data_IF_874749966442
#
_entry.id   IF_874749966442
#
_cell.length_a   1.000
_cell.length_b   1.000
_cell.length_c   1.000
_cell.angle_alpha   90.00
_cell.angle_beta   90.00
_cell.angle_gamma   90.00
#
_symmetry.space_group_name_H-M   'P 1'
#
loop_
_entity.id
_entity.type
_entity.pdbx_description
1 polymer ?
#
# COMPACT_ATOMS: atom_id res chain seq x y z
N UNK A 1 -11.91 -24.89 -4.26
CA UNK A 1 -10.84 -24.29 -3.95
C UNK A 1 -10.43 -23.54 -2.97
N UNK A 2 -9.96 -24.07 -1.32
CA UNK A 2 -10.03 -23.09 -0.74
C UNK A 2 -9.38 -21.96 -0.43
N UNK A 3 -10.57 -21.12 -0.15
CA UNK A 3 -10.06 -19.49 0.05
C UNK A 3 -9.16 -19.11 0.88
N UNK A 4 -8.12 -20.47 1.71
CA UNK A 4 -7.66 -20.31 2.71
C UNK A 4 -6.19 -19.66 2.83
N UNK A 5 -5.56 -19.82 1.78
CA UNK A 5 -4.00 -18.94 1.01
C UNK A 5 -4.00 -18.08 0.74
N UNK A 6 -5.11 -17.38 0.53
CA UNK A 6 -5.05 -15.80 -0.45
C UNK A 6 -5.39 -14.70 0.94
N UNK A 7 -4.57 -13.59 0.94
CA UNK A 7 -4.56 -12.67 2.10
C UNK A 7 -5.88 -11.53 1.02
N UNK A 8 -5.77 -11.66 -0.08
CA UNK A 8 -6.82 -10.73 -0.69
C UNK A 8 -7.47 -11.32 -1.68
N UNK A 9 -8.73 -11.22 -2.02
CA UNK A 9 -9.93 -11.87 -3.03
C UNK A 9 -10.31 -10.14 -3.50
N UNK A 10 -10.97 -10.25 -4.54
CA UNK A 10 -11.24 -9.47 -5.50
C UNK A 10 -12.15 -10.20 -6.70
N UNK A 11 -13.50 -9.53 -6.08
CA UNK A 11 -14.75 -10.39 -7.55
C UNK A 11 -15.44 -9.25 -7.88
N UNK A 12 -15.26 -9.24 -9.39
CA UNK A 12 -16.18 -8.22 -10.27
C UNK A 12 -16.49 -6.92 -9.84
N UNK A 13 -15.30 -5.86 -8.54
CA UNK A 13 -15.30 -4.82 -8.46
C UNK A 13 -15.51 -3.94 -9.45
N UNK A 14 -16.77 -3.10 -10.00
CA UNK A 14 -16.78 -2.35 -10.16
C UNK A 14 -17.25 -1.11 -9.44
N UNK A 15 -16.74 0.24 -9.99
CA UNK A 15 -16.97 1.35 -8.95
C UNK A 15 -17.38 3.08 -9.72
N UNK A 16 -18.11 3.13 -9.70
CA UNK A 16 -18.27 5.05 -10.14
C UNK A 16 -18.42 6.32 -8.71
N UNK A 17 -17.88 7.05 -8.89
CA UNK A 17 -17.68 7.75 -7.88
C UNK A 17 -19.12 8.92 -8.37
N UNK A 18 -19.97 9.23 -7.05
CA UNK A 18 -21.08 9.73 -6.73
C UNK A 18 -21.50 11.26 -8.19
N UNK A 19 -20.52 11.35 -9.08
CA UNK A 19 -20.09 12.43 -10.20
C UNK A 19 -20.81 11.50 -11.55
N UNK A 20 -20.36 10.23 -11.26
CA UNK A 20 -20.86 9.59 -12.45
C UNK A 20 -19.93 8.94 -13.12
N UNK A 21 -18.30 9.55 -12.60
CA UNK A 21 -17.21 9.08 -13.24
C UNK A 21 -16.69 7.75 -12.85
N UNK A 22 -16.87 6.60 -13.39
CA UNK A 22 -16.66 5.49 -13.49
C UNK A 22 -14.94 5.39 -13.69
N UNK A 23 -14.52 4.41 -12.28
CA UNK A 23 -13.19 4.17 -11.89
C UNK A 23 -12.72 3.08 -12.21
N UNK A 24 -13.29 1.71 -12.31
CA UNK A 24 -12.69 0.69 -12.08
C UNK A 24 -14.60 -0.29 -12.58
N UNK A 25 -14.10 -1.32 -13.44
CA UNK A 25 -15.22 -2.04 -14.52
C UNK A 25 -14.89 -3.68 -14.14
N UNK A 26 -15.24 -3.99 -13.57
CA UNK A 26 -15.21 -5.57 -13.23
C UNK A 26 -13.97 -6.19 -12.72
N UNK A 27 -12.77 -5.46 -11.68
CA UNK A 27 -11.75 -5.53 -11.35
C UNK A 27 -11.78 -7.61 -10.54
N UNK A 28 -11.18 -8.36 -11.25
CA UNK A 28 -11.03 -9.47 -10.14
C UNK A 28 -9.44 -9.77 -10.00
N UNK A 29 -8.54 -10.12 -9.06
CA UNK A 29 -7.80 -10.08 -8.32
C UNK A 29 -7.47 -11.23 -6.92
N UNK A 30 -6.43 -11.71 -7.23
CA UNK A 30 -6.30 -12.80 -6.22
C UNK A 30 -4.68 -12.60 -5.76
N UNK A 31 -4.20 -11.83 -4.38
CA UNK A 31 -2.79 -12.43 -4.27
C UNK A 31 -2.80 -12.93 -2.63
N UNK A 32 -1.35 -13.90 -2.69
CA UNK A 32 -1.52 -14.97 -1.63
C UNK A 32 -0.68 -14.24 -0.73
N UNK A 33 -0.71 -15.03 0.72
CA UNK A 33 -0.29 -14.51 1.72
C UNK A 33 1.69 -14.14 1.46
N UNK A 34 1.79 -13.54 1.55
CA UNK A 34 3.37 -12.75 1.62
C UNK A 34 3.74 -12.65 -0.06
N UNK A 35 2.45 -12.42 -0.41
CA UNK A 35 2.82 -12.12 -2.28
C UNK A 35 3.69 -10.18 -2.11
N UNK A 36 4.32 -10.19 -3.16
CA UNK A 36 4.78 -9.00 -3.23
C UNK A 36 3.98 -8.15 -4.46
N UNK A 37 3.43 -7.68 -4.78
CA UNK A 37 2.51 -6.98 -5.64
C UNK A 37 2.83 -6.22 -6.59
N UNK A 38 3.45 -5.61 -7.59
CA UNK A 38 3.42 -4.31 -8.40
C UNK A 38 2.15 -3.67 -8.14
N UNK A 39 1.31 -2.74 -8.36
CA UNK A 39 -0.28 -2.36 -9.33
C UNK A 39 0.60 -1.08 -9.72
N UNK A 40 0.56 -1.36 -11.40
CA UNK A 40 0.86 0.04 -12.04
C UNK A 40 -0.10 0.20 -13.03
N UNK A 41 0.16 1.53 -13.58
CA UNK A 41 -0.65 1.94 -14.31
C UNK A 41 -0.57 3.66 -14.82
N UNK A 42 -1.39 4.38 -15.61
CA UNK A 42 -1.51 5.67 -15.65
C UNK A 42 -1.90 6.58 -14.70
N UNK A 43 -1.61 7.64 -14.48
CA UNK A 43 -2.23 8.04 -13.77
C UNK A 43 -3.98 8.55 -14.06
N UNK A 44 -5.03 8.40 -13.23
CA UNK A 44 -6.26 8.18 -13.22
C UNK A 44 -6.97 6.56 -14.33
N UNK A 45 -6.05 5.61 -13.98
CA UNK A 45 -6.62 4.33 -13.85
C UNK A 45 -7.37 3.54 -13.01
N UNK A 46 -7.32 4.01 -11.81
CA UNK A 46 -8.46 3.90 -10.96
C UNK A 46 -7.52 2.92 -9.83
N UNK A 47 -6.09 3.28 -9.61
CA UNK A 47 -4.80 2.57 -9.02
C UNK A 47 -5.43 3.09 -7.04
N UNK A 48 -5.76 4.19 -7.19
CA UNK A 48 -5.70 4.86 -5.90
C UNK A 48 -7.41 4.40 -5.26
N UNK A 49 -8.62 4.41 -6.38
CA UNK A 49 -9.96 3.89 -5.99
C UNK A 49 -9.84 2.00 -5.84
N UNK A 50 -8.89 1.44 -6.07
CA UNK A 50 -8.52 0.13 -6.03
C UNK A 50 -7.94 0.28 -4.53
N UNK A 51 -7.17 0.76 -4.31
CA UNK A 51 -6.72 0.39 -2.80
C UNK A 51 -7.15 0.88 -1.64
N UNK A 52 -8.60 2.15 -1.75
CA UNK A 52 -9.46 2.51 -0.92
C UNK A 52 -10.06 1.55 -0.78
N UNK A 53 -10.78 0.19 -1.53
CA UNK A 53 -11.65 -0.51 -1.20
C UNK A 53 -11.33 -1.50 -0.57
N UNK A 54 -9.78 -2.32 -0.22
CA UNK A 54 -9.45 -2.63 0.37
C UNK A 54 -9.73 -2.78 2.16
N UNK A 55 -9.56 -1.71 2.53
CA UNK A 55 -10.07 -0.79 3.91
C UNK A 55 -10.93 -0.76 4.47
N UNK A 56 -12.11 -0.89 2.90
CA UNK A 56 -13.20 0.19 2.93
C UNK A 56 -13.41 1.20 3.69
N UNK A 57 -12.39 2.10 2.58
CA UNK A 57 -12.75 3.63 2.76
C UNK A 57 -13.66 3.56 1.51
N UNK A 58 -13.48 3.52 0.45
CA UNK A 58 -14.47 3.18 -0.15
C UNK A 58 -15.41 2.23 -0.46
N UNK A 59 -16.86 2.13 -1.08
CA UNK A 59 -17.19 0.75 -0.91
C UNK A 59 -18.03 1.05 -2.30
N UNK A 60 -18.47 -0.69 -2.96
CA UNK A 60 -18.95 -0.80 -4.15
C UNK A 60 -20.19 -1.21 -4.04
N UNK A 61 -21.45 -0.74 -4.86
CA UNK A 61 -22.83 -1.88 -4.38
C UNK A 61 -22.08 -3.18 -5.77
N UNK A 62 -21.58 -3.18 -6.91
CA UNK A 62 -21.01 -4.31 -7.41
C UNK A 62 -20.05 -4.77 -7.18
N UNK A 63 -19.45 -6.17 -6.98
CA UNK A 63 -18.58 -6.63 -6.49
C UNK A 63 -18.32 -7.05 -5.10
N UNK A 64 -17.51 -7.74 -5.25
CA UNK A 64 -16.65 -8.19 -3.22
C UNK A 64 -15.43 -8.16 -3.40
N UNK A 65 -14.89 -7.53 -2.28
CA UNK A 65 -13.85 -7.69 -1.67
C UNK A 65 -13.15 -8.40 -0.48
N UNK A 66 -12.75 -9.84 -0.21
CA UNK A 66 -12.27 -10.38 0.95
C UNK A 66 -10.67 -10.05 1.06
N UNK A 67 -10.81 -9.93 2.64
CA UNK A 67 -9.63 -9.65 3.40
C UNK A 67 -9.11 -10.38 4.36
N UNK A 68 -8.03 -11.86 3.77
CA UNK A 68 -8.41 -12.85 5.31
C UNK A 68 -9.34 -13.89 4.95
N UNK A 69 -10.17 -13.68 3.94
CA UNK A 69 -11.47 -14.39 3.92
C UNK A 69 -12.76 -13.60 4.33
N UNK A 70 -12.63 -12.34 5.37
CA UNK A 70 -13.16 -12.03 5.57
C UNK A 70 -14.19 -10.36 4.96
N UNK A 71 -15.28 -10.39 4.22
CA UNK A 71 -15.94 -9.63 3.52
C UNK A 71 -15.32 -8.45 3.63
N UNK A 72 -14.81 -7.34 3.22
CA UNK A 72 -15.24 -5.86 3.37
C UNK A 72 -16.41 -5.29 3.19
N UNK A 73 -17.20 -5.13 4.30
CA UNK A 73 -18.65 -4.50 4.40
C UNK A 73 -18.51 -3.11 5.05
N UNK A 74 -19.17 -2.36 4.05
CA UNK A 74 -18.96 -0.62 5.19
C UNK A 74 -20.17 -0.59 6.18
N UNK A 75 -21.09 -1.81 5.73
CA UNK A 75 -21.95 -1.58 6.98
C UNK A 75 -22.30 -2.34 8.02
N UNK A 76 -20.93 -2.79 8.08
CA UNK A 76 -20.88 -3.66 9.43
C UNK A 76 -19.70 -2.73 10.05
N UNK A 77 -19.52 -1.91 11.25
CA UNK A 77 -18.80 -0.95 11.54
C UNK A 77 -17.65 -2.01 12.57
N UNK A 78 -17.88 -3.10 13.19
CA UNK A 78 -17.34 -4.11 13.44
C UNK A 78 -16.16 -4.62 12.59
N UNK A 79 -17.11 -5.03 12.04
CA UNK A 79 -15.91 -5.98 10.53
C UNK A 79 -15.09 -5.26 10.00
N UNK A 80 -15.62 -3.79 9.47
CA UNK A 80 -14.41 -2.85 8.84
C UNK A 80 -13.21 -2.12 9.79
N UNK A 81 -13.09 -2.42 11.09
CA UNK A 81 -12.30 -2.13 12.33
C UNK A 81 -11.59 -3.04 12.28
N UNK A 82 -11.81 -4.60 12.30
CA UNK A 82 -10.87 -5.57 11.84
C UNK A 82 -10.73 -5.55 10.20
N UNK A 83 -10.89 -5.38 9.64
CA UNK A 83 -10.39 -5.01 8.42
C UNK A 83 -8.97 -4.31 8.33
N UNK A 84 -9.60 -3.19 8.77
CA UNK A 84 -8.90 -1.85 9.05
C UNK A 84 -7.73 -2.34 9.94
N UNK A 85 -7.43 -3.22 10.48
CA UNK A 85 -6.48 -3.55 11.66
C UNK A 85 -5.54 -4.67 10.54
N UNK A 86 -6.06 -5.05 9.73
CA UNK A 86 -4.90 -6.24 8.62
C UNK A 86 -4.63 -5.57 7.28
N UNK A 87 -5.47 -4.16 7.09
CA UNK A 87 -4.77 -3.90 5.94
C UNK A 87 -4.21 -2.43 6.07
N UNK A 88 -3.01 -1.91 6.31
CA UNK A 88 -2.52 -1.11 6.52
C UNK A 88 -1.86 -0.11 5.06
N UNK A 89 -2.43 0.96 5.25
CA UNK A 89 -2.43 1.97 4.46
C UNK A 89 -1.21 2.98 4.16
N UNK A 90 -0.12 3.16 3.53
CA UNK A 90 0.71 4.30 3.05
C UNK A 90 0.36 4.99 2.30
N UNK A 91 0.08 6.43 2.97
CA UNK A 91 -0.21 7.43 1.56
C UNK A 91 0.59 7.87 0.82
N UNK A 92 0.35 8.47 -0.36
CA UNK A 92 1.35 9.10 -1.44
C UNK A 92 2.44 10.43 -0.15
N UNK A 93 1.48 11.41 0.24
CA UNK A 93 1.99 12.27 1.26
C UNK A 93 1.63 12.11 2.33
N UNK A 94 2.85 11.92 2.82
CA UNK A 94 3.17 11.60 4.07
C UNK A 94 2.43 13.05 5.13
N UNK A 95 2.20 14.20 4.94
CA UNK A 95 2.04 14.91 5.79
C UNK A 95 0.16 14.93 5.92
N UNK A 96 -0.21 14.01 5.05
CA UNK A 96 -2.09 13.35 4.75
C UNK A 96 -2.28 12.17 5.96
N UNK A 97 -1.03 11.67 6.69
CA UNK A 97 -0.90 10.60 7.40
C UNK A 97 -0.43 11.03 8.81
N UNK A 98 0.51 12.00 8.78
CA UNK A 98 1.12 12.49 10.37
C UNK A 98 0.46 13.82 10.79
N UNK A 99 0.18 14.15 11.63
CA UNK A 99 -0.94 14.83 11.79
C UNK A 99 -0.69 15.22 13.46
N UNK A 100 0.08 14.55 14.34
CA UNK A 100 0.38 14.56 15.67
C UNK A 100 1.29 15.47 16.06
N UNK A 101 1.37 16.19 17.31
CA UNK A 101 2.75 17.00 17.55
C UNK A 101 3.84 16.25 17.51
N UNK A 102 4.05 15.20 17.79
CA UNK A 102 5.77 13.91 18.00
C UNK A 102 5.40 12.73 16.99
N UNK A 103 6.63 12.66 16.12
CA UNK A 103 6.36 11.42 15.71
C UNK A 103 6.14 9.95 16.45
N UNK A 104 6.52 9.59 17.68
CA UNK A 104 5.77 9.18 18.93
C UNK A 104 4.44 8.65 18.71
N UNK A 105 3.87 9.68 18.69
CA UNK A 105 2.12 9.80 19.02
C UNK A 105 1.68 9.94 17.93
N UNK A 106 2.22 9.72 16.50
CA UNK A 106 1.66 9.41 15.25
C UNK A 106 1.87 8.06 15.31
N UNK A 107 2.98 7.70 15.71
CA UNK A 107 3.11 6.16 15.49
C UNK A 107 2.45 5.21 16.74
N UNK A 108 2.16 5.65 18.00
CA UNK A 108 0.88 5.24 18.54
C UNK A 108 -0.45 5.52 18.49
N UNK A 109 -0.91 6.13 17.42
CA UNK A 109 -2.08 6.86 17.54
C UNK A 109 -2.48 5.18 17.03
N UNK A 110 -2.49 4.47 16.11
CA UNK A 110 -3.25 3.18 15.22
C UNK A 110 -3.14 2.40 16.56
N UNK A 111 -1.98 2.11 16.67
CA UNK A 111 -2.00 0.71 18.49
C UNK A 111 -2.77 1.45 19.38
N UNK A 112 -3.11 2.70 20.13
CA UNK A 112 -3.70 2.81 21.06
C UNK A 112 -5.33 3.04 20.82
N UNK A 113 -5.90 3.31 19.76
CA UNK A 113 -7.09 2.84 19.28
C UNK A 113 -7.31 1.34 18.85
N UNK A 114 -6.37 0.51 19.26
CA UNK A 114 -6.68 -0.74 19.08
C UNK A 114 -6.74 -1.26 20.24
N UNK A 115 -6.23 -0.74 21.42
CA UNK A 115 -6.63 -1.16 22.99
C UNK A 115 -5.18 -0.85 23.45
N UNK A 116 -4.06 -0.51 22.95
CA UNK A 116 -2.60 -1.30 23.38
C UNK A 116 -2.52 -0.16 24.45
N UNK A 117 -2.07 -0.05 25.77
CA UNK A 117 -1.67 1.13 26.69
C UNK A 117 0.07 0.92 27.18
N UNK A 118 0.36 1.75 27.94
CA UNK A 118 1.59 2.12 28.95
C UNK A 118 2.86 1.41 28.22
N UNK A 119 3.29 0.30 28.68
CA UNK A 119 4.62 -0.25 28.40
C UNK A 119 4.04 -1.00 26.98
N UNK A 120 3.30 -1.22 26.69
CA UNK A 120 2.59 -2.45 25.33
C UNK A 120 3.09 -1.22 24.05
N UNK A 121 2.45 0.10 24.32
CA UNK A 121 2.31 0.85 23.60
C UNK A 121 3.31 1.44 23.24
N UNK A 122 4.00 1.88 24.56
CA UNK A 122 5.94 2.38 24.19
C UNK A 122 6.93 1.40 23.22
N UNK A 123 6.52 -0.07 23.47
CA UNK A 123 7.72 -1.38 23.65
C UNK A 123 7.26 -1.02 21.90
N UNK A 124 6.00 -1.04 21.09
CA UNK A 124 5.40 -1.14 19.78
C UNK A 124 5.82 0.01 19.00
N UNK A 125 5.96 1.35 19.97
CA UNK A 125 6.21 2.59 19.13
C UNK A 125 7.56 2.76 19.16
N UNK A 126 8.62 2.14 19.73
CA UNK A 126 10.03 1.90 19.73
C UNK A 126 10.52 1.08 18.60
N UNK A 127 9.68 -0.53 18.95
CA UNK A 127 10.35 -1.34 17.85
C UNK A 127 10.07 -1.04 16.42
N UNK A 128 8.79 -0.01 16.64
CA UNK A 128 8.38 0.08 14.66
C UNK A 128 9.16 1.67 14.51
N UNK A 129 9.69 2.52 15.03
CA UNK A 129 10.49 3.80 14.78
C UNK A 129 12.57 2.87 14.89
N UNK A 130 12.40 1.98 15.36
CA UNK A 130 13.71 1.79 15.42
C UNK A 130 13.95 0.62 13.57
N UNK A 131 12.82 -0.30 13.54
CA UNK A 131 12.75 -1.05 12.37
C UNK A 131 12.73 0.05 11.02
N UNK A 132 12.42 1.65 11.00
CA UNK A 132 12.57 2.40 10.18
C UNK A 132 13.48 3.35 10.22
N UNK A 133 14.64 3.32 11.51
CA UNK A 133 15.87 3.90 11.25
C UNK A 133 15.64 5.51 12.17
N UNK A 134 13.98 5.43 12.66
CA UNK A 134 13.74 7.07 13.48
C UNK A 134 13.35 7.28 14.69
N UNK A 135 14.25 6.16 15.24
CA UNK A 135 13.92 6.08 16.97
C UNK A 135 14.22 7.11 17.65
N UNK A 136 15.48 7.56 17.21
CA UNK A 136 15.92 8.91 17.79
C UNK A 136 15.15 10.37 17.49
N UNK A 137 14.24 10.35 16.58
CA UNK A 137 13.26 11.43 16.40
C UNK A 137 12.21 11.13 16.83
N UNK A 138 11.49 10.10 17.72
CA UNK A 138 10.55 9.87 18.70
C UNK A 138 9.78 11.14 19.04
N UNK A 139 10.48 11.88 19.90
CA UNK A 139 9.42 13.26 20.41
C UNK A 139 9.52 14.52 19.74
N UNK A 140 10.22 14.02 18.51
CA UNK A 140 10.55 15.54 17.58
C UNK A 140 8.76 15.60 16.77
N UNK A 141 8.57 17.27 16.24
CA UNK A 141 7.81 16.85 15.28
C UNK A 141 8.01 16.58 14.33
N UNK A 142 6.54 16.17 13.36
CA UNK A 142 6.98 15.40 12.10
C UNK A 142 7.60 16.43 10.94
N UNK A 143 7.08 18.10 10.89
CA UNK A 143 7.36 18.97 10.14
C UNK A 143 8.94 19.37 10.47
N UNK A 144 9.80 19.11 11.08
CA UNK A 144 10.94 19.38 11.70
C UNK A 144 11.36 18.04 10.57
N UNK A 145 11.35 16.85 9.85
CA UNK A 145 12.02 15.93 9.17
C UNK A 145 12.12 16.06 7.82
N UNK A 146 12.78 15.66 7.35
CA UNK A 146 13.04 15.57 5.87
C UNK A 146 11.75 15.09 5.04
N UNK A 147 11.53 14.78 3.78
CA UNK A 147 10.50 14.76 3.21
C UNK A 147 10.50 13.00 3.15
N UNK A 148 12.10 12.23 2.96
CA UNK A 148 11.98 10.98 3.25
C UNK A 148 12.09 10.32 4.91
N UNK A 149 12.45 11.01 5.74
CA UNK A 149 11.95 11.10 6.86
C UNK A 149 10.38 10.67 7.38
N UNK A 150 9.72 11.69 7.09
CA UNK A 150 8.57 11.53 6.95
C UNK A 150 8.05 10.26 6.41
N UNK A 151 8.62 10.03 5.45
CA UNK A 151 7.89 8.75 4.21
C UNK A 151 8.17 7.64 5.60
N UNK A 152 9.31 7.35 6.13
CA UNK A 152 9.61 6.35 7.23
C UNK A 152 8.95 6.44 8.15
N UNK A 153 8.19 7.70 8.88
CA UNK A 153 7.44 7.79 9.91
C UNK A 153 5.90 6.83 9.30
N UNK A 154 6.28 7.17 8.29
CA UNK A 154 4.47 7.27 8.03
C UNK A 154 4.24 5.54 7.64
N UNK A 155 5.26 5.01 7.15
CA UNK A 155 5.84 3.43 7.17
C UNK A 155 5.74 2.84 8.52
N UNK A 156 6.00 3.42 9.27
CA UNK A 156 5.73 2.64 11.19
C UNK A 156 4.78 3.02 11.60
N UNK A 157 4.07 4.16 11.36
CA UNK A 157 2.73 4.40 11.73
C UNK A 157 1.70 2.86 11.31
N UNK A 158 1.43 2.98 10.33
CA UNK A 158 1.38 1.17 9.71
C UNK A 158 1.56 -0.12 10.47
N UNK A 159 3.06 -0.07 10.44
CA UNK A 159 3.51 -1.36 10.88
C UNK A 159 3.39 -1.33 12.11
N UNK A 160 3.01 -0.85 12.65
CA UNK A 160 3.05 -0.73 14.66
C UNK A 160 1.78 -0.78 14.60
N UNK A 161 0.56 -1.23 13.61
CA UNK A 161 -0.77 -1.70 13.75
C UNK A 161 -0.58 -3.72 13.38
N UNK A 162 0.73 -3.98 13.09
CA UNK A 162 0.95 -5.33 12.26
C UNK A 162 -0.26 -5.84 11.48
N UNK A 163 -0.02 -4.94 10.59
CA UNK A 163 -1.19 -5.48 9.33
C UNK A 163 -0.67 -6.51 8.80
N UNK A 164 -1.49 -7.16 7.94
CA UNK A 164 -1.47 -8.47 7.33
C UNK A 164 -0.95 -7.98 5.93
N UNK A 165 -1.67 -7.25 5.40
CA UNK A 165 -1.44 -6.24 3.93
C UNK A 165 -0.76 -5.37 4.09
N UNK A 166 0.11 -4.67 3.59
CA UNK A 166 1.10 -3.39 3.33
C UNK A 166 0.82 -2.74 1.88
N UNK A 167 -0.14 -2.15 1.80
CA UNK A 167 -0.61 -0.95 0.99
C UNK A 167 0.34 0.36 1.02
N UNK A 168 1.07 0.31 0.06
CA UNK A 168 2.18 1.48 -0.35
C UNK A 168 1.65 1.86 -1.84
N UNK A 169 1.14 3.94 -1.86
CA UNK A 169 1.09 4.65 -2.74
C UNK A 169 2.03 5.77 -2.74
N UNK A 170 2.63 4.93 -4.26
CA UNK A 170 3.80 5.93 -4.87
C UNK A 170 4.91 6.01 -3.66
N UNK A 171 5.48 4.93 -3.52
CA UNK A 171 6.68 4.92 -2.01
C UNK A 171 7.90 5.62 -2.22
N UNK A 172 8.03 5.54 -3.43
CA UNK A 172 9.31 6.08 -3.79
C UNK A 172 9.54 7.80 -4.52
N UNK A 173 8.15 8.35 -4.58
CA UNK A 173 7.92 9.70 -5.19
C UNK A 173 8.25 11.11 -4.48
N UNK A 174 9.05 11.55 -4.89
CA UNK A 174 9.95 12.89 -4.06
C UNK A 174 11.13 12.39 -3.41
N UNK A 175 11.21 10.95 -3.55
CA UNK A 175 12.85 10.45 -2.48
C UNK A 175 14.13 11.35 -3.35
N UNK A 176 15.09 11.46 -2.65
CA UNK A 176 16.07 11.82 -3.13
C UNK A 176 16.80 10.03 -3.15
N UNK A 177 18.03 9.53 -4.21
CA UNK A 177 18.49 8.28 -4.28
C UNK A 177 18.91 8.12 -2.95
N UNK A 178 19.32 8.34 -1.66
CA UNK A 178 19.57 7.79 -0.58
C UNK A 178 17.97 6.83 0.31
N UNK A 179 17.52 8.11 0.16
CA UNK A 179 16.16 7.77 1.24
C UNK A 179 14.86 6.85 0.18
N UNK A 180 15.61 6.63 -1.05
CA UNK A 180 14.92 5.67 -1.82
C UNK A 180 15.14 4.01 -1.52
N UNK A 181 17.02 3.98 -1.91
CA UNK A 181 17.82 2.61 -1.13
C UNK A 181 17.25 2.62 0.15
N UNK A 182 17.10 3.12 1.25
CA UNK A 182 17.15 2.81 2.73
C UNK A 182 15.55 2.55 2.60
N UNK A 183 14.79 3.12 2.37
CA UNK A 183 13.02 3.41 1.98
C UNK A 183 13.21 1.53 1.45
N UNK A 184 13.89 1.11 0.64
CA UNK A 184 13.80 -0.14 -0.05
C UNK A 184 14.01 -1.34 0.64
N UNK A 185 15.64 -1.35 1.43
CA UNK A 185 15.58 -1.96 2.58
C UNK A 185 15.14 -2.46 3.37
N UNK A 186 14.23 -1.24 3.81
CA UNK A 186 12.98 -1.66 5.10
C UNK A 186 12.19 -2.77 4.49
N UNK A 187 11.50 -1.96 3.54
CA UNK A 187 10.33 -2.78 2.80
C UNK A 187 11.01 -4.22 2.49
N UNK A 188 11.96 -4.39 1.69
CA UNK A 188 12.51 -5.84 1.64
C UNK A 188 13.09 -6.93 3.04
N UNK A 189 13.31 -6.19 3.88
CA UNK A 189 13.31 -6.42 5.55
C UNK A 189 11.69 -7.06 6.17
N UNK A 190 11.01 -6.71 5.40
CA UNK A 190 9.11 -7.38 5.80
C UNK A 190 9.04 -8.77 5.05
N UNK A 191 8.49 -9.58 6.37
CA UNK A 191 7.75 -10.98 5.62
C UNK A 191 6.61 -10.16 5.54
N UNK A 192 5.86 -9.73 5.01
CA UNK A 192 4.25 -9.30 5.05
C UNK A 192 3.36 -9.74 3.52
N UNK A 193 2.59 -9.47 2.95
CA UNK A 193 1.79 -9.44 1.94
C UNK A 193 1.89 -7.91 1.20
N UNK A 194 2.41 -7.48 0.38
CA UNK A 194 2.80 -6.33 -0.14
C UNK A 194 2.26 -5.93 -1.42
N UNK A 195 1.54 -4.73 -1.41
CA UNK A 195 0.87 -4.11 -2.92
C UNK A 195 1.51 -2.82 -2.46
N UNK A 196 2.24 -2.75 -3.91
CA UNK A 196 2.74 -1.21 -3.71
C UNK A 196 1.96 -0.60 -5.26
N UNK A 197 1.43 0.64 -5.64
CA UNK A 197 1.25 1.77 -6.01
C UNK A 197 2.48 2.23 -7.08
N UNK A 198 2.89 2.02 -7.75
CA UNK A 198 3.45 2.84 -8.49
C UNK A 198 3.89 3.34 -10.28
N UNK A 199 4.21 3.93 -10.24
CA UNK A 199 5.02 4.11 -12.10
C UNK A 199 6.51 4.08 -12.03
N UNK A 200 6.97 3.76 -10.84
CA UNK A 200 8.64 3.91 -11.00
C UNK A 200 8.66 2.77 -10.99
N UNK A 201 8.62 1.78 -12.29
CA UNK A 201 9.12 0.41 -13.27
C UNK A 201 10.22 0.03 -12.15
N UNK A 202 11.55 0.64 -12.37
CA UNK A 202 12.65 0.29 -11.62
C UNK A 202 12.46 -0.40 -10.56
N UNK A 203 11.43 0.56 -9.63
CA UNK A 203 11.72 0.46 -8.29
C UNK A 203 10.42 -0.93 -7.73
N UNK A 204 9.64 -0.90 -8.50
CA UNK A 204 8.24 -1.83 -8.90
C UNK A 204 9.23 -3.56 -8.94
N UNK A 205 10.26 -3.57 -10.59
CA UNK A 205 11.10 -4.71 -10.48
C UNK A 205 11.85 -4.94 -9.09
N UNK A 206 12.21 -3.95 -8.49
CA UNK A 206 13.16 -4.02 -7.23
C UNK A 206 12.34 -5.18 -6.47
N UNK A 207 11.14 -4.60 -5.76
CA UNK A 207 10.60 -4.88 -4.57
C UNK A 207 9.14 -6.20 -4.80
N UNK A 208 8.93 -6.69 -5.96
CA UNK A 208 7.68 -7.01 -6.75
C UNK A 208 7.90 -7.87 -7.70
N UNK A 209 7.82 -9.38 -7.12
CA UNK A 209 8.14 -10.47 -8.05
C UNK A 209 6.93 -10.80 -8.97
N UNK A 210 5.95 -10.18 -8.90
CA UNK A 210 4.58 -9.80 -9.64
C UNK A 210 4.30 -8.44 -9.97
N UNK A 211 3.78 -8.67 -11.43
CA UNK A 211 2.93 -7.15 -11.67
C UNK A 211 1.83 -6.86 -12.02
N UNK A 212 0.75 -6.18 -11.54
CA UNK A 212 -0.48 -5.80 -12.67
C UNK A 212 -0.39 -4.55 -13.12
N UNK A 213 -0.72 -4.67 -14.43
CA UNK A 213 -1.25 -3.55 -15.20
C UNK A 213 -2.41 -2.94 -15.36
N UNK A 214 -3.12 -1.79 -14.44
CA UNK A 214 -4.61 -1.56 -14.37
C UNK A 214 -4.45 -0.31 -15.22
N UNK A 215 -5.47 -0.49 -16.43
CA UNK A 215 -5.90 0.43 -17.20
C UNK A 215 -7.18 0.46 -17.87
N UNK A 216 -7.23 1.70 -17.95
CA UNK A 216 -9.01 1.93 -18.11
C UNK A 216 -10.07 0.69 -17.54
N UNK A 217 -9.50 1.01 -15.75
CA UNK A 217 -10.36 0.54 -14.79
C UNK A 217 -10.55 -1.15 -14.84
N UNK A 218 -9.71 -1.69 -16.01
CA UNK A 218 -9.52 -3.10 -15.21
C UNK A 218 -8.39 -3.46 -15.54
N UNK A 219 -7.86 -4.58 -15.26
CA UNK A 219 -6.58 -5.56 -14.99
C UNK A 219 -6.36 -6.06 -16.33
N UNK A 220 -5.73 -5.11 -16.97
CA UNK A 220 -5.19 -5.06 -18.42
C UNK A 220 -3.75 -6.48 -18.48
N UNK A 221 -3.10 -6.27 -17.34
CA UNK A 221 -1.86 -7.85 -17.64
C UNK A 221 -1.72 -7.71 -16.06
N UNK A 222 -1.36 -9.63 -16.10
CA UNK A 222 -0.61 -9.86 -14.73
C UNK A 222 0.24 -10.92 -15.16
N UNK A 223 1.61 -10.73 -14.48
CA UNK A 223 2.46 -11.04 -14.85
C UNK A 223 3.72 -11.03 -13.84
N UNK A 224 4.90 -11.96 -14.10
CA UNK A 224 6.16 -11.91 -13.43
C UNK A 224 6.92 -10.31 -13.95
N UNK A 225 7.08 -9.59 -12.63
CA UNK A 225 7.45 -8.06 -12.86
C UNK A 225 8.57 -8.03 -14.16
N UNK A 226 9.43 -8.85 -14.42
CA UNK A 226 10.87 -8.30 -15.39
C UNK A 226 10.35 -9.39 -16.54
N UNK A 227 9.27 -9.95 -17.21
CA UNK A 227 8.39 -10.03 -17.89
C UNK A 227 7.36 -9.18 -18.26
N UNK A 228 6.90 -8.71 -17.95
CA UNK A 228 5.88 -7.73 -18.17
C UNK A 228 6.53 -6.32 -18.75
N UNK A 229 8.01 -6.11 -17.76
CA UNK A 229 8.95 -4.63 -18.09
C UNK A 229 9.80 -5.06 -19.28
N UNK A 230 9.76 -6.40 -20.03
CA UNK A 230 10.48 -6.67 -21.08
C UNK A 230 9.39 -6.35 -22.22
N UNK A 231 8.26 -6.23 -22.42
CA UNK A 231 7.36 -5.90 -23.55
C UNK A 231 7.28 -4.67 -23.57
N UNK A 232 7.40 -3.93 -24.14
CA UNK A 232 7.67 -2.25 -24.42
C UNK A 232 6.47 -2.14 -25.02
N UNK A 233 6.13 -3.18 -26.20
CA UNK A 233 4.86 -3.15 -26.77
C UNK A 233 3.45 -2.68 -25.87
N UNK A 234 3.57 -3.59 -24.55
CA UNK A 234 2.37 -3.46 -23.80
C UNK A 234 2.91 -2.05 -22.68
N UNK A 235 3.88 -2.18 -22.39
CA UNK A 235 4.35 -0.86 -21.61
C UNK A 235 3.52 0.33 -22.02
N UNK A 236 4.37 0.80 -23.65
CA UNK A 236 3.48 1.66 -24.12
C UNK A 236 2.23 1.88 -24.71
N UNK A 237 1.60 0.82 -24.42
CA UNK A 237 -0.34 0.56 -25.30
C UNK A 237 -0.71 1.01 -23.64
N UNK A 238 -0.23 0.62 -22.69
CA UNK A 238 -0.62 1.56 -21.36
C UNK A 238 -0.17 2.63 -20.50
N UNK A 239 0.44 3.33 -21.75
CA UNK A 239 1.22 4.71 -21.17
C UNK A 239 2.38 4.44 -20.14
N UNK A 240 3.41 3.32 -20.14
CA UNK A 240 3.98 3.12 -19.27
C UNK A 240 5.15 2.97 -20.08
N UNK A 241 6.60 3.24 -19.52
CA UNK A 241 7.62 3.68 -19.98
C UNK A 241 9.24 3.41 -18.92
N UNK A 242 9.67 2.49 -19.28
CA UNK A 242 11.44 2.24 -18.48
C UNK A 242 11.79 3.61 -18.90
N UNK A 243 12.88 4.21 -17.44
CA UNK A 243 13.66 4.82 -17.71
C UNK A 243 14.87 4.69 -19.09
N UNK A 244 15.37 6.28 -19.70
CA UNK A 244 16.39 5.63 -20.48
C UNK A 244 17.43 4.92 -19.76
N UNK A 245 17.88 4.15 -20.66
CA UNK A 245 19.14 3.32 -20.13
C UNK A 245 19.23 2.45 -18.85
N UNK A 246 17.55 2.31 -18.57
CA UNK A 246 17.31 1.06 -17.33
C UNK A 246 17.21 -0.46 -18.57
N UNK A 247 18.07 -1.55 -17.68
CA UNK A 247 18.68 -2.74 -18.38
C UNK A 247 17.88 -3.98 -17.19
N UNK A 248 17.09 -4.91 -17.61
CA UNK A 248 16.64 -5.54 -16.74
C UNK A 248 17.26 -6.73 -16.43
#
# INVERSE_FOLDING_TARGET
MSNGDNSLVIEELAFAYPDGNQALYGVNLKIKRGERVALLGPNGAGKTTLILHLNGILSSNHGKVFVGGKLVDSSDKSALKQIRSKVGIVFQDPDDQLFMPTVGQDVAFGPYNMGLRDNELNKVVEDSLALVGMLEYKDRPPHHLSFGQRRRVAVATVLAMKPEILVLDEPSSNLDPASRRELADILRSLDITMIMVTHDLPYANELCERALILSGGVIAADGKTPDLLKDSALLKKHRLELPVGFSL
#
